data_IF_930659139457
#
_entry.id   IF_930659139457
#
_cell.length_a   1.000
_cell.length_b   1.000
_cell.length_c   1.000
_cell.angle_alpha   90.00
_cell.angle_beta   90.00
_cell.angle_gamma   90.00
#
_symmetry.space_group_name_H-M   'P 1'
#
loop_
_entity.id
_entity.type
_entity.pdbx_description
1 polymer ?
#
# COMPACT_ATOMS: atom_id res chain seq x y z
N UNK A 1 -6.86 -12.60 16.00
CA UNK A 1 -7.70 -12.85 17.42
C UNK A 1 -8.45 -14.45 17.27
N UNK A 2 -9.21 -14.71 16.58
CA UNK A 2 -9.29 -16.15 16.40
C UNK A 2 -7.95 -17.45 16.89
N UNK A 3 -7.40 -17.00 16.30
CA UNK A 3 -5.99 -18.17 16.50
C UNK A 3 -5.57 -17.76 17.81
N UNK A 4 -5.13 -16.66 18.30
CA UNK A 4 -4.86 -16.50 19.53
C UNK A 4 -5.58 -17.03 20.89
N UNK A 5 -7.16 -17.12 21.06
CA UNK A 5 -7.68 -17.46 22.04
C UNK A 5 -7.93 -19.41 21.54
N UNK A 6 -7.55 -19.90 20.11
CA UNK A 6 -7.46 -21.00 20.13
C UNK A 6 -6.23 -21.93 20.97
N UNK A 7 -5.26 -20.88 20.07
CA UNK A 7 -3.57 -21.12 20.93
C UNK A 7 -3.89 -20.95 22.82
N UNK A 8 -4.62 -20.12 23.59
CA UNK A 8 -4.59 -20.07 24.22
C UNK A 8 -5.07 -21.42 25.19
N UNK A 9 -6.45 -21.65 24.34
CA UNK A 9 -6.86 -23.10 25.10
C UNK A 9 -6.26 -24.31 24.89
N UNK A 10 -5.37 -24.22 23.74
CA UNK A 10 -4.54 -25.35 23.62
C UNK A 10 -3.41 -25.40 24.45
N UNK A 11 -2.75 -24.35 25.26
CA UNK A 11 -2.03 -23.89 26.06
C UNK A 11 -2.19 -24.17 27.25
N UNK A 12 -3.68 -23.96 27.76
CA UNK A 12 -4.31 -24.31 29.39
C UNK A 12 -4.44 -25.92 29.06
N UNK A 13 -4.92 -26.75 28.30
CA UNK A 13 -4.71 -28.00 27.90
C UNK A 13 -3.87 -28.63 26.76
N UNK A 14 -2.76 -28.85 27.06
CA UNK A 14 -2.16 -28.87 25.99
C UNK A 14 -2.54 -30.58 25.23
N UNK A 15 -2.60 -30.94 23.92
CA UNK A 15 -2.19 -32.29 23.47
C UNK A 15 -1.25 -33.00 23.40
N UNK A 16 -1.86 -34.38 23.96
CA UNK A 16 -0.62 -35.50 23.94
C UNK A 16 -0.39 -36.18 22.85
N UNK A 17 -1.13 -36.40 21.60
CA UNK A 17 -1.07 -36.93 20.53
C UNK A 17 -1.62 -36.08 19.39
N UNK A 18 -1.29 -36.22 18.19
CA UNK A 18 -1.09 -35.51 17.19
C UNK A 18 -2.87 -35.56 16.53
N UNK A 19 -3.78 -36.59 17.03
CA UNK A 19 -5.06 -36.72 16.94
C UNK A 19 -5.92 -36.14 18.23
N UNK A 20 -5.53 -36.07 19.41
CA UNK A 20 -5.79 -35.15 20.33
C UNK A 20 -5.45 -33.13 20.23
N UNK A 21 -4.84 -33.91 19.20
CA UNK A 21 -4.72 -32.19 18.72
C UNK A 21 -5.59 -31.91 17.78
N UNK A 22 -6.23 -32.45 17.00
CA UNK A 22 -7.24 -32.34 15.76
C UNK A 22 -8.42 -32.20 16.97
N UNK A 23 -8.76 -32.96 17.72
CA UNK A 23 -10.44 -32.97 18.58
C UNK A 23 -10.07 -31.20 18.94
N UNK A 24 -9.08 -30.91 19.50
CA UNK A 24 -8.53 -29.50 20.72
C UNK A 24 -8.91 -28.38 19.58
N UNK A 25 -8.18 -28.55 18.21
CA UNK A 25 -8.64 -27.94 17.21
C UNK A 25 -10.57 -27.12 16.94
N UNK A 26 -11.11 -28.53 16.67
CA UNK A 26 -12.56 -28.65 16.51
C UNK A 26 -13.18 -28.14 17.72
N UNK A 27 -13.03 -28.87 18.72
CA UNK A 27 -13.10 -27.92 19.47
C UNK A 27 -13.34 -26.75 20.16
N UNK A 28 -11.97 -26.33 20.27
CA UNK A 28 -11.49 -24.89 20.51
C UNK A 28 -12.11 -24.13 19.28
N UNK A 29 -12.51 -24.04 18.58
CA UNK A 29 -13.11 -23.50 16.92
C UNK A 29 -14.78 -23.36 17.64
N UNK A 30 -15.22 -24.32 17.86
CA UNK A 30 -16.66 -25.09 17.83
C UNK A 30 -17.13 -24.13 19.16
N UNK A 31 -16.03 -23.55 20.32
CA UNK A 31 -16.24 -23.06 21.29
C UNK A 31 -16.10 -20.77 21.21
N UNK A 32 -15.64 -20.69 19.58
CA UNK A 32 -15.95 -19.76 19.43
C UNK A 32 -17.02 -19.12 19.27
N UNK A 33 -17.44 -18.08 19.96
CA UNK A 33 -19.21 -17.35 19.48
C UNK A 33 -18.93 -16.61 18.24
N UNK A 34 -20.18 -16.11 18.56
CA UNK A 34 -20.81 -15.11 16.94
C UNK A 34 -20.12 -13.69 17.36
N UNK A 35 -20.31 -13.50 18.46
CA UNK A 35 -19.55 -12.29 18.87
C UNK A 35 -18.09 -12.19 18.91
N UNK A 36 -17.37 -13.22 18.92
CA UNK A 36 -15.95 -13.03 19.07
C UNK A 36 -15.35 -13.10 17.66
N UNK A 37 -16.28 -13.55 17.16
CA UNK A 37 -15.57 -13.95 15.18
C UNK A 37 -15.97 -12.38 14.88
N UNK A 38 -17.42 -12.03 15.20
CA UNK A 38 -17.55 -10.36 14.66
C UNK A 38 -16.53 -9.50 15.34
N UNK A 39 -16.05 -9.17 16.49
CA UNK A 39 -15.02 -8.71 17.27
C UNK A 39 -13.95 -8.56 16.15
N UNK A 40 -13.20 -10.23 15.71
CA UNK A 40 -12.31 -10.25 14.88
C UNK A 40 -12.16 -9.87 13.71
N UNK A 41 -13.56 -9.86 13.16
CA UNK A 41 -13.41 -9.06 11.71
C UNK A 41 -13.72 -7.11 11.66
N UNK A 42 -14.13 -6.57 12.75
CA UNK A 42 -14.47 -5.47 12.95
C UNK A 42 -12.66 -4.84 13.29
N UNK A 43 -12.09 -5.63 14.25
CA UNK A 43 -10.86 -4.98 14.33
C UNK A 43 -9.99 -5.48 13.38
N UNK A 44 -9.85 -6.19 12.12
CA UNK A 44 -8.80 -6.72 10.81
C UNK A 44 -9.29 -5.16 10.39
N UNK A 45 -10.79 -5.04 9.81
CA UNK A 45 -11.21 -3.90 9.18
C UNK A 45 -10.78 -2.90 9.98
N UNK A 46 -10.94 -2.28 11.24
CA UNK A 46 -9.94 -1.28 11.84
C UNK A 46 -8.46 -1.08 11.38
N UNK A 47 -7.89 -1.97 11.13
CA UNK A 47 -6.03 -1.78 11.05
C UNK A 47 -6.17 -1.71 9.53
N UNK A 48 -7.04 -2.15 8.39
CA UNK A 48 -6.86 -2.13 6.94
C UNK A 48 -6.79 -0.71 6.41
N UNK A 49 -8.30 0.20 7.99
CA UNK A 49 -8.55 1.31 7.29
C UNK A 49 -7.42 2.12 7.99
N UNK A 50 -6.67 1.93 9.38
CA UNK A 50 -5.68 2.54 9.61
C UNK A 50 -4.39 2.86 8.53
N UNK A 51 -4.30 1.38 8.01
CA UNK A 51 -3.01 1.37 7.74
C UNK A 51 -3.27 2.30 6.03
N UNK A 52 -4.52 2.01 5.72
CA UNK A 52 -4.62 3.25 4.40
C UNK A 52 -4.72 4.46 4.91
N UNK A 53 -5.11 5.00 5.87
CA UNK A 53 -4.92 6.43 5.72
C UNK A 53 -3.61 6.46 6.26
N UNK A 54 -2.84 5.61 6.77
CA UNK A 54 -1.47 6.16 7.13
C UNK A 54 -0.27 6.01 5.52
N UNK A 55 -1.06 5.33 4.88
CA UNK A 55 -0.49 5.29 3.76
C UNK A 55 -1.31 6.67 2.98
N UNK A 56 -2.05 7.15 2.78
CA UNK A 56 -2.72 8.29 2.39
C UNK A 56 -1.81 9.70 3.00
N UNK A 57 -1.64 9.46 4.34
CA UNK A 57 -0.78 11.05 5.18
C UNK A 57 0.72 10.97 4.75
N UNK A 58 1.06 9.73 4.37
CA UNK A 58 2.71 9.12 3.84
C UNK A 58 2.86 9.40 2.21
N UNK A 59 1.93 9.63 1.71
CA UNK A 59 2.03 9.75 0.29
C UNK A 59 2.38 11.24 -0.02
N UNK A 60 3.14 11.22 -0.69
CA UNK A 60 3.76 12.96 -1.15
C UNK A 60 3.00 13.41 -1.72
N UNK A 61 2.84 15.18 -1.58
CA UNK A 61 1.96 15.92 -2.13
C UNK A 61 1.75 15.33 -3.72
N UNK A 62 0.67 15.39 -4.06
CA UNK A 62 0.65 15.23 -5.87
C UNK A 62 1.50 16.48 -6.47
N UNK A 63 2.21 16.27 -6.81
CA UNK A 63 3.13 17.72 -7.48
C UNK A 63 1.73 17.72 -8.47
N UNK A 64 1.02 18.98 -8.61
CA UNK A 64 -0.14 19.19 -9.36
C UNK A 64 0.38 18.89 -10.89
N UNK A 65 -0.42 18.11 -11.61
CA UNK A 65 -0.59 17.94 -13.27
C UNK A 65 -0.14 19.72 -13.64
N UNK A 66 0.86 20.01 -14.59
CA UNK A 66 0.87 21.41 -15.45
C UNK A 66 -0.47 21.35 -16.00
N UNK A 67 -1.40 22.61 -15.69
CA UNK A 67 -2.18 23.04 -16.35
C UNK A 67 -2.24 22.96 -17.87
N UNK A 68 -2.92 22.85 -18.56
CA UNK A 68 -2.69 23.13 -20.15
C UNK A 68 -1.82 24.46 -20.70
N UNK A 69 -2.13 25.32 -19.90
CA UNK A 69 -1.69 26.95 -19.96
C UNK A 69 -0.07 26.64 -19.71
N UNK A 70 0.04 26.35 -18.74
CA UNK A 70 1.77 26.03 -17.85
C UNK A 70 2.40 25.41 -19.26
N UNK A 71 2.09 24.17 -19.74
CA UNK A 71 2.73 23.04 -20.76
C UNK A 71 2.96 24.28 -22.16
N UNK A 72 1.54 24.85 -21.95
CA UNK A 72 1.80 25.77 -23.55
C UNK A 72 2.72 26.86 -23.41
N UNK A 73 2.69 27.37 -21.85
CA UNK A 73 4.06 28.51 -21.64
C UNK A 73 5.17 28.07 -21.37
N UNK A 74 5.64 26.67 -21.04
CA UNK A 74 6.95 26.27 -21.12
C UNK A 74 7.29 25.74 -22.29
N UNK A 75 6.43 25.10 -23.31
CA UNK A 75 6.52 24.82 -24.87
C UNK A 75 7.01 26.40 -25.90
N UNK A 76 6.23 27.69 -25.33
CA UNK A 76 6.99 28.66 -26.18
C UNK A 76 8.25 29.25 -25.35
N UNK A 77 8.22 29.05 -23.90
CA UNK A 77 9.59 29.29 -23.74
C UNK A 77 10.94 28.40 -24.07
N UNK A 78 10.10 27.18 -24.64
CA UNK A 78 11.53 26.38 -24.82
C UNK A 78 11.70 26.83 -26.31
N UNK A 79 10.73 26.90 -27.42
CA UNK A 79 10.87 27.09 -28.58
C UNK A 79 11.52 29.09 -28.64
N UNK A 80 11.11 29.48 -28.20
CA UNK A 80 12.10 30.90 -27.63
C UNK A 80 13.53 31.23 -27.58
N UNK A 81 13.97 29.81 -26.52
CA UNK A 81 15.25 29.58 -26.03
C UNK A 81 16.01 28.99 -27.37
N UNK A 82 15.37 28.01 -28.17
CA UNK A 82 15.91 27.61 -29.41
C UNK A 82 16.06 28.52 -30.56
N UNK A 83 15.65 29.35 -30.01
CA UNK A 83 15.29 30.89 -31.34
C UNK A 83 16.76 31.41 -31.06
N UNK A 84 17.24 31.07 -30.01
CA UNK A 84 18.37 32.42 -29.93
C UNK A 84 19.66 31.49 -29.91
N UNK A 85 19.65 30.07 -30.18
CA UNK A 85 21.26 29.12 -30.90
C UNK A 85 20.84 29.36 -32.29
N UNK A 86 21.21 30.21 -32.93
CA UNK A 86 21.85 30.36 -34.87
C UNK A 86 23.22 29.87 -34.27
N UNK A 87 23.20 28.67 -34.56
CA UNK A 87 24.91 28.40 -34.92
C UNK A 87 25.07 28.56 -36.47
N UNK A 88 26.13 29.78 -36.07
CA UNK A 88 26.78 30.59 -37.78
C UNK A 88 27.84 29.31 -38.01
N UNK A 89 27.16 27.96 -38.79
CA UNK A 89 28.07 27.37 -39.58
C UNK A 89 28.42 28.15 -40.59
N UNK A 90 29.94 28.59 -39.85
CA UNK A 90 31.08 28.45 -41.15
C UNK A 90 31.55 27.97 -41.78
N UNK A 91 31.20 27.72 -43.45
CA UNK A 91 31.62 26.61 -44.24
C UNK A 91 33.31 26.73 -44.60
N UNK A 92 33.92 26.22 -44.02
CA UNK A 92 35.23 25.86 -44.29
C UNK A 92 35.55 24.81 -45.05
N UNK A 93 35.57 25.27 -46.39
CA UNK A 93 35.93 24.54 -48.05
C UNK A 93 36.74 24.36 -47.59
N UNK A 94 37.92 24.18 -47.50
CA UNK A 94 39.42 23.92 -47.73
C UNK A 94 39.35 23.24 -49.38
N UNK A 95 40.19 23.93 -50.20
CA UNK A 95 40.85 23.18 -51.26
C UNK A 95 41.86 22.37 -51.12
#
# INVERSE_FOLDING_TARGET
>A
MIWGALKNRIALDPADSLDDLGDKFGEGLAAITKQEWIGAYKKVQSQETAYIEEAQAAAPASIPSPTRGELMALALERMNAAGDDSIDVEYNVAF
#
